data_IF_389801943112
#
_entry.id   IF_389801943112
#
_cell.length_a   1.000
_cell.length_b   1.000
_cell.length_c   1.000
_cell.angle_alpha   90.00
_cell.angle_beta   90.00
_cell.angle_gamma   90.00
#
_symmetry.space_group_name_H-M   'P 1'
#
loop_
_entity.id
_entity.type
_entity.pdbx_description
1 polymer ?
#
# COMPACT_ATOMS: atom_id res chain seq x y z
N UNK A 1 7.57 2.76 30.94
CA UNK A 1 7.71 3.94 30.54
C UNK A 1 7.90 3.68 29.04
N UNK A 2 7.30 4.21 28.46
CA UNK A 2 7.35 4.35 26.90
C UNK A 2 8.45 4.98 26.57
N UNK A 3 9.93 5.13 26.12
CA UNK A 3 10.74 6.23 25.67
C UNK A 3 10.37 6.52 24.20
N UNK A 4 9.91 7.93 24.89
CA UNK A 4 9.53 8.83 23.08
C UNK A 4 11.02 9.28 22.66
N UNK A 5 11.10 9.09 21.50
CA UNK A 5 12.06 8.96 20.63
C UNK A 5 12.51 10.37 20.17
N UNK A 6 13.47 11.46 20.61
CA UNK A 6 13.73 12.88 20.21
C UNK A 6 14.32 13.37 19.29
N UNK A 7 13.98 14.17 18.85
CA UNK A 7 14.38 14.65 17.30
C UNK A 7 15.88 14.41 16.78
N UNK A 8 17.01 14.70 18.40
CA UNK A 8 18.17 14.86 17.93
C UNK A 8 18.93 13.48 18.39
N UNK A 9 18.18 12.47 18.21
CA UNK A 9 18.29 10.64 17.59
C UNK A 9 17.94 10.42 16.35
N UNK A 10 17.07 11.13 15.58
CA UNK A 10 16.69 10.98 14.15
C UNK A 10 17.29 12.10 13.56
N UNK A 11 18.44 13.19 13.68
CA UNK A 11 19.08 14.23 12.90
C UNK A 11 19.94 13.35 12.09
N UNK A 12 21.02 12.45 12.77
CA UNK A 12 22.08 11.74 11.68
C UNK A 12 21.17 11.50 10.64
N UNK A 13 20.32 10.43 11.18
CA UNK A 13 19.46 9.78 10.39
C UNK A 13 18.65 10.69 9.10
N UNK A 14 18.60 11.61 8.90
CA UNK A 14 17.77 12.94 8.13
C UNK A 14 18.79 13.22 7.36
N UNK A 15 19.41 13.57 8.43
CA UNK A 15 21.12 14.25 7.31
C UNK A 15 22.09 13.43 6.55
N UNK A 16 21.86 11.95 6.78
CA UNK A 16 22.80 11.20 6.23
C UNK A 16 21.66 9.91 5.12
N UNK A 17 20.74 10.31 5.13
CA UNK A 17 19.65 9.69 4.26
C UNK A 17 19.05 11.16 3.26
N UNK A 18 19.97 11.88 2.87
CA UNK A 18 19.51 13.19 2.05
C UNK A 18 19.35 13.00 0.35
N UNK A 19 18.41 13.54 -0.21
CA UNK A 19 18.10 12.88 -1.17
C UNK A 19 18.24 13.01 -2.22
N UNK A 20 19.98 12.70 -2.52
CA UNK A 20 20.75 12.67 -3.40
C UNK A 20 20.88 11.15 -3.75
N UNK A 21 20.72 9.87 -3.13
CA UNK A 21 21.57 9.12 -3.12
C UNK A 21 20.03 7.59 -2.96
N UNK A 22 18.98 8.31 -1.81
CA UNK A 22 17.95 7.65 -1.54
C UNK A 22 16.77 7.46 -1.83
N UNK A 23 16.21 7.16 -2.70
CA UNK A 23 14.61 7.32 -2.99
C UNK A 23 13.39 7.13 -1.84
N UNK A 24 13.54 6.75 -0.92
CA UNK A 24 13.10 5.97 -0.27
C UNK A 24 13.52 6.43 1.39
N UNK A 25 12.97 6.63 2.62
CA UNK A 25 13.55 6.74 4.05
C UNK A 25 12.48 5.89 5.08
N UNK A 26 13.04 4.75 5.80
CA UNK A 26 12.29 4.05 6.52
C UNK A 26 12.35 4.23 7.98
N UNK A 27 11.75 4.75 8.87
CA UNK A 27 12.29 4.40 10.31
C UNK A 27 10.99 3.06 10.99
N UNK A 28 12.46 1.88 11.45
CA UNK A 28 11.63 0.73 12.19
C UNK A 28 12.14 1.49 13.73
N UNK A 29 10.84 1.48 14.57
CA UNK A 29 11.44 1.73 16.18
C UNK A 29 10.42 0.77 16.86
N UNK A 30 11.23 0.37 18.04
CA UNK A 30 10.38 -0.38 19.00
C UNK A 30 9.59 0.46 19.74
N UNK A 31 9.06 1.83 20.12
CA UNK A 31 8.22 2.47 20.34
C UNK A 31 7.55 3.37 19.86
N UNK A 32 6.02 3.53 20.12
CA UNK A 32 5.42 4.55 19.17
C UNK A 32 5.32 6.21 19.79
N UNK A 33 6.36 6.48 20.57
CA UNK A 33 6.69 7.78 21.06
C UNK A 33 7.42 8.27 19.97
N UNK A 34 7.08 9.79 19.64
CA UNK A 34 7.91 10.54 19.14
C UNK A 34 7.58 12.06 19.54
N UNK A 35 8.75 12.66 19.91
CA UNK A 35 8.72 13.94 20.56
C UNK A 35 7.65 14.66 19.15
N UNK A 36 6.96 15.71 19.29
CA UNK A 36 6.65 16.59 18.56
C UNK A 36 7.39 17.08 17.24
N UNK A 37 8.81 17.59 17.59
CA UNK A 37 9.70 18.13 16.95
C UNK A 37 10.08 17.06 15.89
N UNK A 38 10.57 15.90 16.41
CA UNK A 38 10.30 14.35 15.75
C UNK A 38 9.64 14.15 14.68
N UNK A 39 8.40 14.00 15.12
CA UNK A 39 7.25 13.95 14.44
C UNK A 39 7.12 14.66 13.06
N UNK A 40 6.87 16.11 13.66
CA UNK A 40 7.41 17.04 12.30
C UNK A 40 8.42 16.97 11.50
N UNK A 41 9.37 16.50 11.85
CA UNK A 41 10.57 16.22 10.93
C UNK A 41 10.39 15.31 9.94
N UNK A 42 10.23 14.15 10.53
CA UNK A 42 9.24 12.67 9.87
C UNK A 42 8.81 13.00 8.92
N UNK A 43 7.57 13.82 9.49
CA UNK A 43 6.35 14.10 8.09
C UNK A 43 7.00 14.99 7.12
N UNK A 44 7.95 16.10 7.52
CA UNK A 44 8.47 17.10 6.50
C UNK A 44 9.23 16.28 5.36
N UNK A 45 10.08 15.10 5.93
CA UNK A 45 10.96 14.23 5.00
C UNK A 45 10.55 13.35 4.37
N UNK A 46 8.99 13.29 4.12
CA UNK A 46 8.46 11.75 3.93
C UNK A 46 9.10 10.79 4.64
N UNK A 47 9.06 10.43 5.56
CA UNK A 47 10.25 9.25 6.16
C UNK A 47 9.01 8.04 6.50
N UNK A 48 8.64 7.15 5.89
CA UNK A 48 8.13 6.15 6.41
C UNK A 48 8.04 5.24 7.63
N UNK A 49 6.93 5.23 8.45
CA UNK A 49 7.14 5.00 9.89
C UNK A 49 6.91 3.26 10.15
N UNK A 50 7.45 2.83 10.71
CA UNK A 50 6.70 1.39 11.00
C UNK A 50 7.11 1.27 12.93
N UNK A 51 6.36 1.55 13.55
CA UNK A 51 6.30 1.77 15.16
C UNK A 51 6.06 0.34 15.63
N UNK A 52 5.48 0.72 17.27
CA UNK A 52 5.82 -0.72 17.77
C UNK A 52 4.10 -1.11 17.72
N UNK A 53 3.19 -0.23 17.73
CA UNK A 53 2.11 -0.56 17.57
C UNK A 53 1.95 -1.32 16.36
N UNK A 54 1.93 -0.78 15.31
CA UNK A 54 1.84 -1.21 13.66
C UNK A 54 2.38 -2.98 13.80
N UNK A 55 3.85 -3.12 14.21
CA UNK A 55 4.68 -4.76 14.82
C UNK A 55 3.49 -4.98 15.61
N UNK A 56 3.36 -4.93 16.70
CA UNK A 56 2.24 -5.70 17.78
C UNK A 56 0.81 -5.86 17.04
N UNK A 57 0.38 -5.33 16.06
CA UNK A 57 -0.57 -5.47 15.38
C UNK A 57 -0.58 -6.17 14.46
N UNK A 58 0.58 -6.30 13.71
CA UNK A 58 1.07 -7.74 12.58
C UNK A 58 0.58 -8.61 12.89
N UNK A 59 -0.93 -9.41 12.12
CA UNK A 59 -1.73 -10.66 12.51
C UNK A 59 -0.44 -11.77 12.31
N UNK A 60 0.43 -11.81 11.32
CA UNK A 60 1.92 -12.54 11.34
C UNK A 60 2.13 -12.90 12.60
N UNK A 61 2.02 -14.24 12.65
CA UNK A 61 3.18 -14.91 13.89
C UNK A 61 4.59 -14.66 14.26
N UNK A 62 4.89 -13.89 14.31
CA UNK A 62 6.64 -13.20 14.34
C UNK A 62 7.26 -15.14 14.87
N UNK A 63 8.57 -14.91 13.93
CA UNK A 63 9.11 -16.26 14.41
C UNK A 63 9.67 -16.58 15.86
N UNK A 64 9.67 -17.91 16.44
CA UNK A 64 10.29 -18.03 17.41
C UNK A 64 12.09 -17.54 18.00
N UNK A 65 12.67 -17.12 16.76
CA UNK A 65 14.08 -16.85 16.63
C UNK A 65 14.46 -16.55 15.34
N UNK A 66 15.42 -15.73 15.21
CA UNK A 66 15.78 -15.45 13.60
C UNK A 66 16.33 -16.67 12.90
N UNK A 67 16.67 -17.69 13.51
CA UNK A 67 16.55 -18.95 12.30
C UNK A 67 15.47 -19.55 12.00
N UNK A 68 14.35 -19.62 12.69
CA UNK A 68 13.18 -19.77 11.72
C UNK A 68 12.86 -18.63 11.00
N UNK A 69 13.30 -17.13 10.53
CA UNK A 69 12.51 -16.56 9.89
C UNK A 69 12.04 -16.61 8.08
N UNK A 70 12.87 -17.85 8.02
CA UNK A 70 12.04 -18.58 6.65
C UNK A 70 11.61 -19.67 6.70
N UNK A 71 11.34 -20.51 8.25
CA UNK A 71 10.43 -21.24 8.18
C UNK A 71 8.98 -21.34 8.52
N UNK A 72 8.67 -19.95 8.71
CA UNK A 72 7.25 -19.23 8.45
C UNK A 72 6.27 -19.93 7.52
N UNK A 73 4.90 -20.52 7.97
CA UNK A 73 4.37 -20.91 6.86
C UNK A 73 3.32 -19.59 6.39
N UNK A 74 4.06 -19.83 4.87
CA UNK A 74 2.88 -18.42 4.38
C UNK A 74 1.48 -18.99 4.56
N UNK A 75 0.82 -17.77 5.39
CA UNK A 75 -0.21 -18.27 5.28
C UNK A 75 -1.18 -18.49 4.51
N UNK A 76 -2.20 -19.36 4.18
CA UNK A 76 -2.72 -19.77 3.01
C UNK A 76 -3.58 -18.89 2.37
N UNK A 77 -3.35 -18.34 1.20
CA UNK A 77 -3.67 -16.93 0.70
C UNK A 77 -5.26 -17.21 0.39
N UNK A 78 -6.37 -16.41 0.70
CA UNK A 78 -7.31 -16.61 0.46
C UNK A 78 -7.67 -17.45 -1.02
N UNK A 79 -8.52 -18.13 -1.16
CA UNK A 79 -9.79 -18.78 -2.25
C UNK A 79 -10.13 -17.76 -2.61
N UNK A 80 -11.00 -17.34 -4.36
CA UNK A 80 -12.23 -17.03 -4.45
C UNK A 80 -13.00 -17.60 -3.74
N UNK A 81 -14.23 -17.41 -3.47
CA UNK A 81 -15.92 -18.44 -2.69
C UNK A 81 -16.27 -18.61 -4.35
N UNK A 82 -17.27 -19.64 -4.72
CA UNK A 82 -17.71 -19.85 -5.90
C UNK A 82 -18.29 -18.91 -6.62
N UNK A 83 -19.19 -17.73 -5.92
CA UNK A 83 -19.77 -16.65 -6.83
C UNK A 83 -18.67 -15.57 -7.56
N UNK A 84 -17.56 -15.45 -6.54
CA UNK A 84 -15.84 -15.28 -6.85
C UNK A 84 -16.06 -15.80 -8.34
N UNK A 85 -15.55 -16.75 -8.12
CA UNK A 85 -15.05 -17.36 -9.15
C UNK A 85 -16.15 -16.88 -10.65
N UNK A 86 -17.64 -17.53 -10.63
CA UNK A 86 -17.95 -17.53 -11.44
C UNK A 86 -17.65 -15.73 -12.14
N UNK A 87 -18.11 -14.65 -11.38
CA UNK A 87 -17.51 -13.14 -11.23
C UNK A 87 -16.49 -13.25 -12.25
N UNK A 88 -15.09 -13.43 -11.63
CA UNK A 88 -13.74 -13.81 -12.29
C UNK A 88 -13.96 -13.94 -14.35
N UNK A 89 -14.85 -15.04 -14.01
CA UNK A 89 -14.42 -15.96 -15.16
C UNK A 89 -15.36 -15.24 -16.20
N UNK A 90 -16.82 -14.77 -16.00
CA UNK A 90 -17.08 -13.78 -16.77
C UNK A 90 -16.74 -12.36 -16.85
N UNK A 91 -16.01 -11.59 -16.32
CA UNK A 91 -15.09 -10.92 -16.33
C UNK A 91 -14.35 -11.03 -17.39
N UNK A 92 -13.41 -12.07 -17.08
CA UNK A 92 -12.24 -12.23 -17.86
C UNK A 92 -13.03 -12.59 -19.64
N UNK A 93 -13.91 -13.55 -19.49
CA UNK A 93 -14.46 -13.58 -20.78
C UNK A 93 -14.92 -12.97 -21.40
N UNK A 94 -15.67 -11.33 -20.73
CA UNK A 94 -16.08 -10.22 -21.57
C UNK A 94 -15.27 -9.68 -21.58
N UNK A 95 -13.98 -9.35 -21.72
CA UNK A 95 -12.87 -8.74 -21.63
C UNK A 95 -12.18 -8.97 -22.35
N UNK A 96 -12.37 -10.24 -23.25
CA UNK A 96 -11.40 -11.21 -24.12
C UNK A 96 -12.04 -10.80 -25.74
N UNK A 97 -13.49 -9.73 -25.71
CA UNK A 97 -14.58 -9.79 -26.57
C UNK A 97 -14.65 -8.18 -26.64
N UNK A 98 -14.49 -7.56 -25.52
CA UNK A 98 -14.59 -5.89 -25.57
C UNK A 98 -13.77 -5.41 -24.72
N UNK A 99 -13.55 -3.99 -24.68
CA UNK A 99 -12.45 -2.85 -24.27
C UNK A 99 -12.85 -2.80 -22.96
N UNK A 100 -14.56 -3.10 -22.24
CA UNK A 100 -14.63 -2.04 -21.08
C UNK A 100 -16.02 -3.24 -20.61
N UNK A 101 -16.04 -3.41 -18.96
CA UNK A 101 -17.31 -3.96 -18.62
C UNK A 101 -17.48 -3.11 -17.34
N UNK A 102 -18.64 -4.04 -16.46
CA UNK A 102 -19.10 -3.39 -15.41
C UNK A 102 -18.93 -4.72 -14.65
N UNK A 103 -18.52 -4.56 -13.39
CA UNK A 103 -18.79 -5.47 -12.37
C UNK A 103 -19.80 -5.55 -11.24
N UNK A 104 -21.32 -5.60 -11.19
CA UNK A 104 -21.87 -5.23 -9.91
C UNK A 104 -22.23 -6.34 -8.95
N UNK A 105 -21.09 -5.67 -7.94
CA UNK A 105 -21.61 -7.28 -6.62
C UNK A 105 -22.08 -6.46 -5.42
N UNK A 106 -22.61 -7.02 -4.40
CA UNK A 106 -23.46 -6.55 -3.21
C UNK A 106 -22.10 -6.30 -2.39
N UNK A 107 -22.87 -5.23 -1.03
CA UNK A 107 -21.36 -4.65 -0.46
C UNK A 107 -21.46 -5.81 0.65
N UNK A 108 -20.00 -6.01 0.83
CA UNK A 108 -19.42 -6.93 1.92
C UNK A 108 -19.15 -8.81 1.13
N UNK A 109 -19.24 -8.37 -0.60
CA UNK A 109 -19.17 -9.58 -1.03
C UNK A 109 -17.68 -9.77 -1.28
N UNK A 110 -17.01 -8.98 -1.03
CA UNK A 110 -15.58 -9.10 -1.13
C UNK A 110 -14.89 -8.56 -2.77
N UNK A 111 -15.34 -7.74 -3.11
CA UNK A 111 -15.51 -6.98 -4.29
C UNK A 111 -13.61 -6.48 -4.67
N UNK A 112 -12.92 -6.03 -3.67
CA UNK A 112 -11.66 -5.87 -3.77
C UNK A 112 -10.65 -6.85 -3.85
N UNK A 113 -11.10 -8.18 -3.19
CA UNK A 113 -10.37 -9.17 -3.55
C UNK A 113 -10.66 -9.84 -5.12
N UNK A 114 -11.96 -9.29 -5.43
CA UNK A 114 -12.66 -10.10 -6.26
C UNK A 114 -11.78 -9.47 -8.07
N UNK A 115 -11.58 -8.38 -7.52
CA UNK A 115 -10.79 -7.65 -8.64
C UNK A 115 -9.17 -7.61 -8.57
N UNK A 116 -8.79 -8.00 -7.47
CA UNK A 116 -7.09 -8.74 -7.41
C UNK A 116 -7.01 -9.87 -8.35
N UNK A 117 -8.14 -10.91 -7.50
CA UNK A 117 -8.22 -12.25 -8.53
C UNK A 117 -8.23 -12.31 -10.60
N UNK A 118 -9.14 -11.06 -10.71
CA UNK A 118 -9.41 -10.69 -12.10
C UNK A 118 -7.72 -10.26 -12.70
N UNK A 119 -7.26 -9.40 -11.92
CA UNK A 119 -6.09 -8.72 -12.16
C UNK A 119 -4.77 -9.72 -12.60
N UNK A 120 -4.75 -10.64 -11.91
CA UNK A 120 -3.75 -11.87 -11.58
C UNK A 120 -4.14 -13.01 -12.91
N UNK A 121 -5.26 -13.38 -12.83
CA UNK A 121 -6.20 -14.11 -14.04
C UNK A 121 -5.90 -13.61 -15.38
N UNK A 122 -6.10 -12.05 -15.38
CA UNK A 122 -5.75 -11.29 -16.45
C UNK A 122 -4.03 -11.05 -16.98
N UNK A 123 -2.97 -10.90 -16.17
CA UNK A 123 -1.89 -10.63 -16.44
C UNK A 123 -1.36 -9.87 -17.06
N UNK A 124 -2.08 -9.12 -16.88
CA UNK A 124 -1.45 -7.47 -17.66
C UNK A 124 -0.16 -6.87 -17.23
N UNK A 125 0.46 -5.98 -17.93
CA UNK A 125 1.92 -5.68 -18.11
C UNK A 125 1.62 -4.37 -16.32
N UNK A 126 0.69 -3.96 -17.01
CA UNK A 126 0.49 -2.22 -16.03
C UNK A 126 -0.93 -2.88 -15.85
N UNK A 127 -1.44 -2.39 -14.64
CA UNK A 127 -2.92 -1.84 -14.05
C UNK A 127 -3.17 -0.59 -13.42
N UNK A 128 -4.08 0.00 -13.63
CA UNK A 128 -4.46 0.82 -12.91
C UNK A 128 -5.51 0.76 -12.00
N UNK A 129 -5.47 0.98 -10.51
CA UNK A 129 -6.41 0.62 -9.75
C UNK A 129 -6.76 2.46 -9.36
N UNK A 130 -8.17 2.74 -9.69
CA UNK A 130 -8.83 4.12 -9.00
C UNK A 130 -9.71 4.14 -7.98
N UNK A 131 -9.62 4.70 -7.13
CA UNK A 131 -10.33 4.72 -5.75
C UNK A 131 -10.63 6.20 -5.34
N UNK A 132 -12.19 6.51 -5.04
CA UNK A 132 -12.46 7.71 -4.26
C UNK A 132 -11.93 8.35 -3.19
N UNK A 133 -11.07 7.83 -2.58
CA UNK A 133 -10.01 7.92 -1.42
C UNK A 133 -9.07 7.54 -0.94
N UNK A 134 -8.26 8.20 -0.28
CA UNK A 134 -7.14 7.67 0.29
C UNK A 134 -7.36 6.49 1.00
N UNK A 135 -8.69 6.74 1.90
CA UNK A 135 -8.69 5.53 2.76
C UNK A 135 -8.61 4.37 2.44
N UNK A 136 -9.49 4.04 1.09
CA UNK A 136 -10.03 3.65 0.11
C UNK A 136 -8.56 2.73 -0.80
N UNK A 137 -7.85 3.68 -1.06
CA UNK A 137 -6.60 3.69 -1.79
C UNK A 137 -5.62 2.54 -1.10
N UNK A 138 -5.26 3.12 0.86
CA UNK A 138 -4.45 2.26 1.53
C UNK A 138 -5.29 0.90 2.34
N UNK A 139 -6.71 0.59 1.88
CA UNK A 139 -7.33 -0.23 2.01
C UNK A 139 -7.02 -1.79 1.09
N UNK A 140 -7.13 -0.91 0.27
CA UNK A 140 -7.21 -1.45 -1.42
C UNK A 140 -5.95 -2.28 -1.70
N UNK A 141 -4.64 -1.52 -1.26
CA UNK A 141 -3.43 -1.73 -1.61
C UNK A 141 -3.23 -2.37 -0.33
N UNK A 142 -3.38 -2.50 0.79
CA UNK A 142 -2.90 -3.65 2.45
C UNK A 142 -4.02 -4.80 1.67
N UNK A 143 -4.83 -4.69 1.27
CA UNK A 143 -5.73 -6.22 1.16
C UNK A 143 -4.84 -6.76 0.30
N UNK A 144 -4.63 -6.31 -0.89
CA UNK A 144 -4.03 -7.05 -2.45
C UNK A 144 -2.15 -7.13 -2.07
N UNK A 145 -1.89 -6.53 -1.24
CA UNK A 145 -0.28 -6.75 -0.34
C UNK A 145 -0.27 -8.46 -0.08
N UNK A 146 -1.68 -8.24 1.09
CA UNK A 146 -1.90 -9.31 2.05
C UNK A 146 -2.04 -11.02 1.20
N UNK A 147 -3.02 -10.45 0.03
CA UNK A 147 -3.64 -11.61 -0.58
C UNK A 147 -3.14 -12.28 -2.05
N UNK A 148 -2.33 -11.59 -2.52
CA UNK A 148 -1.49 -11.74 -3.76
C UNK A 148 -0.99 -13.06 -3.93
N UNK A 149 -1.33 -14.21 -4.93
CA UNK A 149 -0.37 -14.67 -5.29
C UNK A 149 0.40 -14.41 -6.02
N UNK A 150 0.74 -13.62 -6.62
CA UNK A 150 1.58 -12.87 -7.85
C UNK A 150 2.51 -11.80 -6.90
N UNK A 151 3.98 -11.80 -7.76
CA UNK A 151 4.68 -10.92 -7.26
C UNK A 151 4.30 -9.63 -8.09
N UNK A 152 4.37 -8.28 -7.78
CA UNK A 152 3.98 -6.93 -8.42
C UNK A 152 4.86 -6.24 -8.13
N UNK A 153 5.38 -4.68 -8.85
CA UNK A 153 5.52 -3.63 -8.32
C UNK A 153 4.62 -2.87 -8.20
N UNK A 154 4.77 -1.68 -6.86
CA UNK A 154 3.56 -0.79 -6.90
C UNK A 154 3.89 0.61 -7.02
N UNK A 155 3.13 1.64 -7.12
CA UNK A 155 3.49 2.70 -7.40
C UNK A 155 1.69 3.53 -6.76
N UNK A 156 1.59 4.59 -5.60
CA UNK A 156 0.92 5.29 -5.54
C UNK A 156 0.81 6.69 -5.88
N UNK A 157 -0.29 6.78 -6.38
CA UNK A 157 -0.03 8.35 -7.45
C UNK A 157 -1.67 8.60 -6.58
N UNK A 158 -1.50 10.18 -5.65
CA UNK A 158 -2.44 10.59 -5.05
C UNK A 158 -1.33 12.10 -4.75
N UNK A 159 -2.39 12.97 -4.81
CA UNK A 159 -2.11 14.36 -4.27
C UNK A 159 -2.73 15.10 -2.68
N UNK A 160 -1.93 15.98 -2.29
CA UNK A 160 -2.44 16.26 -0.79
C UNK A 160 -3.96 16.78 -0.91
N UNK A 161 -4.18 17.44 -2.26
CA UNK A 161 -5.24 18.08 -2.49
C UNK A 161 -6.66 17.68 -2.29
N UNK A 162 -6.47 16.14 -2.45
CA UNK A 162 -7.64 14.71 -2.47
C UNK A 162 -8.42 15.30 -1.01
N UNK A 163 -8.13 15.72 0.08
CA UNK A 163 -8.23 16.03 1.30
C UNK A 163 -9.47 16.51 1.42
N UNK A 164 -10.98 16.27 1.03
CA UNK A 164 -12.07 16.84 0.95
C UNK A 164 -12.16 16.91 2.63
N UNK A 165 -12.19 17.96 3.51
CA UNK A 165 -12.46 17.82 4.89
C UNK A 165 -14.02 17.20 4.86
N UNK A 166 -13.62 16.02 5.16
CA UNK A 166 -15.19 15.28 6.05
C UNK A 166 -14.51 14.82 7.09
N UNK A 167 -14.76 15.38 8.45
CA UNK A 167 -14.50 15.34 9.55
C UNK A 167 -14.27 13.54 10.28
N UNK A 168 -14.63 12.35 9.15
CA UNK A 168 -15.13 11.13 9.75
C UNK A 168 -14.13 10.20 9.26
N UNK A 169 -13.03 10.79 8.60
CA UNK A 169 -11.83 9.69 7.85
C UNK A 169 -10.89 9.57 8.78
N UNK A 170 -9.66 8.27 8.79
CA UNK A 170 -8.87 8.16 9.75
C UNK A 170 -7.65 8.37 9.04
N UNK A 171 -7.81 8.52 7.36
CA UNK A 171 -6.57 9.02 6.40
C UNK A 171 -6.94 10.22 6.44
N UNK A 172 -6.60 10.88 6.21
CA UNK A 172 -6.91 12.64 6.07
C UNK A 172 -5.99 13.42 5.25
N UNK A 173 -4.53 12.71 5.25
CA UNK A 173 -3.41 13.49 4.32
C UNK A 173 -2.38 12.27 3.68
N UNK A 174 -2.06 12.45 2.96
CA UNK A 174 -0.67 11.64 1.82
C UNK A 174 0.13 11.44 2.82
N UNK A 175 0.27 12.37 4.01
CA UNK A 175 1.49 12.18 5.16
C UNK A 175 0.99 11.00 6.33
N UNK A 176 -0.09 10.73 5.92
CA UNK A 176 -0.64 9.84 7.46
C UNK A 176 -0.81 7.96 6.36
N UNK A 177 -0.71 8.31 5.09
CA UNK A 177 -0.29 7.37 4.57
C UNK A 177 1.09 6.41 5.16
N UNK A 178 1.02 4.50 5.23
CA UNK A 178 2.91 4.12 5.16
C UNK A 178 3.15 3.71 4.21
N UNK A 179 2.86 4.29 3.39
CA UNK A 179 3.83 3.65 2.20
C UNK A 179 3.91 5.40 1.07
N UNK A 180 5.09 5.46 0.03
CA UNK A 180 5.43 6.82 -0.45
C UNK A 180 4.21 6.42 -1.43
N UNK A 181 4.39 7.90 -1.97
CA UNK A 181 3.18 8.35 -2.90
C UNK A 181 3.76 9.44 -3.96
N UNK A 182 3.78 9.48 -5.27
CA UNK A 182 4.22 10.62 -5.78
C UNK A 182 2.99 11.47 -7.01
N UNK A 183 3.37 12.42 -7.26
CA UNK A 183 2.49 13.19 -8.63
C UNK A 183 3.21 13.42 -9.54
N UNK A 184 5.18 13.10 -9.57
CA UNK A 184 5.96 13.72 -10.51
C UNK A 184 6.08 12.42 -11.81
N UNK A 185 5.78 13.36 -12.36
CA UNK A 185 5.79 12.39 -14.02
C UNK A 185 6.89 11.59 -14.25
N UNK A 186 8.08 12.02 -13.68
CA UNK A 186 9.01 11.16 -14.01
C UNK A 186 9.27 10.20 -13.42
N UNK A 187 8.81 10.23 -11.93
CA UNK A 187 8.79 8.84 -10.92
C UNK A 187 8.22 8.02 -11.77
N UNK A 188 6.68 8.19 -12.30
CA UNK A 188 5.69 7.79 -12.86
C UNK A 188 6.05 6.82 -14.32
N UNK A 189 7.17 7.51 -14.93
CA UNK A 189 7.52 7.21 -16.06
C UNK A 189 8.47 6.48 -15.62
N UNK A 190 9.45 6.46 -14.90
CA UNK A 190 10.93 5.66 -14.24
C UNK A 190 10.11 4.61 -13.66
N UNK A 191 8.51 4.82 -13.18
CA UNK A 191 8.27 3.23 -12.34
C UNK A 191 7.58 2.08 -14.02
N UNK A 192 7.14 3.20 -14.82
CA UNK A 192 6.14 2.64 -16.21
C UNK A 192 7.32 1.80 -16.66
N UNK A 193 8.30 2.48 -16.84
CA UNK A 193 10.21 1.56 -17.51
C UNK A 193 10.48 0.48 -16.96
N UNK A 194 10.09 0.43 -15.89
CA UNK A 194 10.35 -1.30 -14.95
C UNK A 194 10.15 -2.56 -15.88
N UNK A 195 10.65 -3.65 -15.73
CA UNK A 195 10.22 -5.02 -16.17
C UNK A 195 9.64 -5.36 -15.27
N UNK A 196 8.50 -5.89 -15.34
CA UNK A 196 7.62 -7.38 -14.96
C UNK A 196 6.05 -6.71 -14.80
N UNK A 197 5.49 -6.77 -13.58
CA UNK A 197 3.94 -6.80 -13.34
C UNK A 197 3.97 -5.27 -12.67
N UNK A 198 3.74 -4.50 -12.89
CA UNK A 198 3.36 -2.95 -12.19
C UNK A 198 1.53 -3.03 -12.08
N UNK A 199 1.58 -2.42 -11.07
CA UNK A 199 0.18 -2.01 -10.08
C UNK A 199 0.56 -0.25 -9.75
N UNK A 200 -0.82 0.61 -10.45
CA UNK A 200 -0.26 1.71 -9.74
C UNK A 200 -2.02 2.20 -9.40
N UNK A 201 -1.77 2.69 -7.96
CA UNK A 201 -2.88 2.62 -7.36
C UNK A 201 -2.94 4.33 -7.38
N UNK A 202 -4.48 4.88 -7.65
CA UNK A 202 -4.27 6.33 -7.61
C UNK A 202 -5.82 6.44 -7.50
N UNK A 203 -6.11 7.95 -6.71
CA UNK A 203 -7.04 8.48 -6.42
C UNK A 203 -8.12 9.03 -7.92
N UNK A 204 -9.24 9.52 -8.34
CA UNK A 204 -9.51 9.80 -9.35
C UNK A 204 -9.47 11.30 -9.37
N UNK A 205 -8.92 11.76 -8.34
CA UNK A 205 -8.42 13.46 -7.89
C UNK A 205 -7.04 13.80 -8.46
N UNK A 206 -5.92 12.68 -9.17
CA UNK A 206 -4.93 12.79 -8.73
C UNK A 206 -4.48 13.11 -10.19
#
# INVERSE_FOLDING_TARGET
>A
ESRSIPKSELDSFVSAASPVIFDHKMLVATTDGLSANARQMIDDQRVTKIMLGYLETCLDAWPSSIDHLYEHPVQPKGSPRPYQELAIAEVTAGLSNHDRGQLIMACGTGKTLTALWITEQLKPAVTLVLVPSLNLLSQTLLEWAKKTNSTWSYLCVCSDDTVNKSDDQPISTVGDLSFPVTTNSDDIAAFLAHPGTRIIFSTYQS
#
